data_IF_371714887912
#
_entry.id   IF_371714887912
#
_cell.length_a   1.000
_cell.length_b   1.000
_cell.length_c   1.000
_cell.angle_alpha   90.00
_cell.angle_beta   90.00
_cell.angle_gamma   90.00
#
_symmetry.space_group_name_H-M   'P 1'
#
loop_
_entity.id
_entity.type
_entity.pdbx_description
1 polymer ?
#
# COMPACT_ATOMS: atom_id res chain seq x y z
N UNK A 1 27.91 0.96 50.72
CA UNK A 1 26.64 1.97 50.63
C UNK A 1 25.75 2.10 49.51
N UNK A 2 24.57 1.96 49.47
CA UNK A 2 23.83 2.29 48.31
C UNK A 2 23.21 3.18 47.99
N UNK A 3 22.83 4.89 47.80
CA UNK A 3 22.47 5.82 48.61
C UNK A 3 21.62 6.45 47.12
N UNK A 4 20.54 6.39 46.78
CA UNK A 4 19.76 7.39 45.43
C UNK A 4 20.06 6.83 44.18
N UNK A 5 21.17 7.75 43.27
CA UNK A 5 21.63 7.55 42.68
C UNK A 5 23.46 7.01 42.20
N UNK A 6 23.82 7.10 43.80
CA UNK A 6 25.52 6.41 44.01
C UNK A 6 25.57 5.70 44.67
N UNK A 7 26.23 4.40 44.55
CA UNK A 7 27.61 4.05 45.37
C UNK A 7 28.87 3.89 46.23
N UNK A 8 28.67 3.78 47.27
CA UNK A 8 29.73 4.14 47.81
C UNK A 8 30.28 2.64 48.49
N UNK A 9 31.52 3.22 48.00
CA UNK A 9 32.43 1.76 48.74
C UNK A 9 33.49 1.78 49.61
N UNK A 10 34.33 1.48 50.33
CA UNK A 10 35.54 1.19 51.26
C UNK A 10 36.34 -0.33 51.07
N UNK A 11 37.54 0.12 50.83
CA UNK A 11 37.92 -1.32 50.45
C UNK A 11 39.41 -1.18 49.78
N UNK A 12 40.34 -1.84 49.57
CA UNK A 12 41.52 -2.37 49.30
C UNK A 12 41.40 -2.00 47.74
N UNK A 13 42.54 -1.65 46.58
CA UNK A 13 42.15 -0.97 45.12
C UNK A 13 41.86 -2.03 44.24
N UNK A 14 42.02 -3.37 44.82
CA UNK A 14 41.70 -4.36 44.22
C UNK A 14 40.07 -4.79 44.08
N UNK A 15 39.72 -4.65 45.46
CA UNK A 15 38.09 -5.23 45.50
C UNK A 15 37.50 -3.73 44.79
N UNK A 16 38.17 -2.58 45.27
CA UNK A 16 37.67 -1.45 44.27
C UNK A 16 36.74 -1.60 42.81
N UNK A 17 37.73 -2.03 42.06
CA UNK A 17 37.69 -2.33 40.70
C UNK A 17 36.89 -3.47 40.86
N UNK A 18 36.76 -4.35 41.67
CA UNK A 18 35.68 -5.34 41.51
C UNK A 18 34.46 -5.36 41.37
N UNK A 19 34.38 -4.42 42.59
CA UNK A 19 32.63 -3.63 42.85
C UNK A 19 32.28 -2.39 42.04
N UNK A 20 33.37 -1.59 41.37
CA UNK A 20 33.01 -0.71 39.89
C UNK A 20 32.42 -1.89 39.08
N UNK A 21 33.31 -3.15 38.93
CA UNK A 21 32.76 -3.76 37.42
C UNK A 21 31.30 -4.28 38.07
N UNK A 22 31.26 -4.52 39.05
CA UNK A 22 29.61 -5.33 39.64
C UNK A 22 28.61 -4.45 39.25
N UNK A 23 28.59 -2.75 39.94
CA UNK A 23 27.99 -2.11 39.44
C UNK A 23 27.66 -1.67 38.34
N UNK A 24 28.37 -1.32 37.44
CA UNK A 24 28.47 -0.92 36.00
C UNK A 24 27.96 -1.92 34.90
N UNK A 25 27.99 -3.67 35.11
CA UNK A 25 27.42 -4.86 34.71
C UNK A 25 25.86 -4.76 35.51
N UNK A 26 25.48 -4.43 36.35
CA UNK A 26 24.13 -4.44 37.26
C UNK A 26 23.45 -3.27 36.09
N UNK A 27 23.93 -1.91 36.27
CA UNK A 27 23.76 -0.81 35.73
C UNK A 27 23.41 -1.14 33.92
N UNK A 28 24.17 -2.01 33.17
CA UNK A 28 24.16 -2.88 31.72
C UNK A 28 23.07 -4.07 31.85
N UNK A 29 22.16 -4.29 32.96
CA UNK A 29 21.09 -5.02 32.66
C UNK A 29 21.90 -6.92 33.35
N UNK A 30 22.72 -7.01 33.30
CA UNK A 30 23.63 -7.91 33.57
C UNK A 30 23.34 -8.06 35.06
N UNK A 31 22.57 -9.34 36.17
CA UNK A 31 22.26 -9.51 37.33
C UNK A 31 23.31 -9.58 38.60
N UNK A 32 23.86 -8.78 39.39
CA UNK A 32 24.86 -9.22 40.22
C UNK A 32 24.66 -10.15 40.74
N UNK A 33 23.95 -11.18 40.58
CA UNK A 33 24.49 -12.67 41.22
C UNK A 33 25.31 -13.63 40.06
N UNK A 34 25.27 -12.89 38.33
CA UNK A 34 26.40 -13.58 37.92
C UNK A 34 28.29 -12.78 37.54
N UNK A 35 28.50 -11.96 38.34
CA UNK A 35 29.21 -11.44 39.14
C UNK A 35 29.78 -12.04 40.35
N UNK A 36 28.78 -11.90 41.11
CA UNK A 36 29.16 -12.89 42.64
C UNK A 36 29.78 -14.24 42.20
N UNK A 37 28.55 -15.01 41.60
CA UNK A 37 28.84 -16.31 41.07
C UNK A 37 30.74 -16.48 40.42
N UNK A 38 31.18 -15.10 39.59
CA UNK A 38 32.47 -15.37 38.91
C UNK A 38 33.48 -14.57 40.32
N UNK A 39 32.60 -14.04 41.29
CA UNK A 39 33.82 -13.68 42.09
C UNK A 39 34.09 -14.46 43.09
N UNK A 40 33.24 -15.75 43.60
CA UNK A 40 33.15 -16.59 44.58
C UNK A 40 34.27 -18.05 43.90
N UNK A 41 34.11 -18.02 42.56
CA UNK A 41 34.76 -18.96 41.45
C UNK A 41 36.56 -18.64 41.97
N UNK A 42 36.79 -16.74 41.11
CA UNK A 42 37.71 -16.72 41.39
C UNK A 42 39.19 -16.64 42.71
N UNK A 43 37.95 -16.81 44.17
CA UNK A 43 38.48 -16.90 44.78
C UNK A 43 38.97 -18.15 45.10
N UNK A 44 37.98 -19.60 45.11
CA UNK A 44 38.24 -20.87 44.88
C UNK A 44 39.73 -20.90 44.29
N UNK A 45 39.19 -20.45 42.89
CA UNK A 45 40.66 -21.11 42.01
C UNK A 45 42.00 -20.43 42.09
N UNK A 46 41.92 -19.33 43.09
CA UNK A 46 43.14 -18.48 43.45
C UNK A 46 43.63 -18.96 44.79
N UNK A 47 43.00 -19.87 45.39
CA UNK A 47 43.56 -20.99 46.73
C UNK A 47 44.49 -22.05 45.92
N UNK A 48 44.23 -22.23 45.30
CA UNK A 48 44.80 -23.56 43.89
C UNK A 48 46.36 -23.00 43.47
N UNK A 49 47.32 -23.58 43.83
CA UNK A 49 48.81 -23.17 43.92
C UNK A 49 48.88 -23.52 41.89
N UNK A 50 48.53 -24.51 41.31
CA UNK A 50 48.95 -24.87 40.15
C UNK A 50 47.77 -23.83 38.96
N UNK A 51 47.08 -23.49 39.40
CA UNK A 51 46.17 -22.93 39.22
C UNK A 51 46.04 -21.62 38.55
N UNK A 52 46.94 -20.65 39.68
CA UNK A 52 47.11 -19.31 39.94
C UNK A 52 47.91 -18.71 38.37
N UNK A 53 48.67 -19.83 37.59
CA UNK A 53 49.71 -19.36 36.92
C UNK A 53 48.68 -19.37 35.20
N UNK A 54 47.71 -19.90 34.99
CA UNK A 54 47.22 -20.76 33.91
C UNK A 54 45.64 -19.44 33.50
N UNK A 55 45.16 -19.92 32.55
CA UNK A 55 44.06 -18.96 32.09
C UNK A 55 42.74 -19.56 32.97
N UNK A 56 41.76 -18.46 34.05
CA UNK A 56 40.74 -18.89 34.14
C UNK A 56 39.52 -19.17 33.49
N UNK A 57 39.57 -18.69 32.22
CA UNK A 57 38.37 -18.24 31.03
C UNK A 57 37.32 -19.64 31.21
N UNK A 58 38.00 -20.74 31.20
CA UNK A 58 37.18 -22.23 31.30
C UNK A 58 36.28 -22.62 32.11
N UNK A 59 36.57 -21.87 33.61
CA UNK A 59 36.06 -22.43 34.73
C UNK A 59 35.32 -21.12 35.21
N UNK A 60 35.09 -20.05 34.43
CA UNK A 60 34.44 -18.68 34.73
C UNK A 60 33.26 -18.59 34.36
N UNK A 61 31.98 -18.85 34.68
CA UNK A 61 30.72 -18.42 33.90
C UNK A 61 30.48 -17.66 32.68
N UNK A 62 30.11 -17.79 31.43
CA UNK A 62 30.06 -16.95 30.25
C UNK A 62 28.71 -16.84 29.96
N UNK A 63 28.32 -15.80 30.99
CA UNK A 63 26.29 -15.45 30.94
C UNK A 63 26.07 -14.46 29.38
N UNK A 64 26.53 -15.17 28.17
CA UNK A 64 26.24 -14.68 27.49
C UNK A 64 24.55 -14.11 27.40
N UNK A 65 24.01 -13.19 26.90
CA UNK A 65 22.51 -12.95 26.80
C UNK A 65 21.71 -13.40 25.91
N UNK A 66 20.68 -14.40 25.96
CA UNK A 66 20.60 -15.13 25.09
C UNK A 66 19.43 -14.02 24.13
N UNK A 67 20.03 -12.85 23.54
CA UNK A 67 18.56 -12.53 22.88
C UNK A 67 18.11 -13.82 21.56
N UNK A 68 16.97 -14.13 22.11
CA UNK A 68 15.98 -14.46 20.48
C UNK A 68 15.71 -13.42 19.32
N UNK A 69 16.89 -13.29 18.84
CA UNK A 69 17.23 -12.23 17.50
C UNK A 69 15.93 -12.28 16.64
N UNK A 70 15.11 -13.16 16.48
CA UNK A 70 13.75 -12.65 16.09
C UNK A 70 12.52 -13.20 16.82
N UNK A 71 12.28 -11.68 17.10
CA UNK A 71 10.70 -12.08 17.74
C UNK A 71 9.85 -11.94 16.79
N UNK A 72 9.10 -12.80 16.77
CA UNK A 72 7.62 -13.32 15.57
C UNK A 72 7.31 -12.24 15.23
N UNK A 73 7.60 -11.87 14.32
CA UNK A 73 6.70 -10.33 13.71
C UNK A 73 5.44 -10.96 12.93
N UNK A 74 4.46 -10.04 13.42
CA UNK A 74 2.63 -9.91 12.91
C UNK A 74 2.87 -10.08 10.92
N UNK A 75 2.32 -11.15 10.50
CA UNK A 75 2.20 -10.83 8.91
C UNK A 75 1.23 -10.08 8.43
N UNK A 76 1.20 -9.17 9.39
CA UNK A 76 0.65 -7.68 8.89
C UNK A 76 1.00 -7.11 9.79
N UNK A 77 2.13 -6.25 9.61
CA UNK A 77 2.63 -4.99 10.49
C UNK A 77 1.85 -3.41 9.52
N UNK A 78 1.01 -2.87 10.28
CA UNK A 78 0.24 -1.27 10.21
C UNK A 78 1.90 -0.54 10.22
N UNK A 79 2.04 0.30 8.83
CA UNK A 79 2.81 1.24 9.12
C UNK A 79 2.25 2.03 9.78
N UNK A 80 3.07 3.08 10.32
CA UNK A 80 2.71 4.46 11.41
C UNK A 80 2.60 5.72 10.69
N UNK A 81 0.95 5.66 10.46
CA UNK A 81 0.59 7.07 9.99
C UNK A 81 1.89 8.16 10.02
N UNK A 82 2.02 9.12 8.95
CA UNK A 82 2.46 10.35 8.98
C UNK A 82 2.54 11.15 9.93
N UNK A 83 3.13 11.94 10.57
CA UNK A 83 2.86 13.15 12.03
C UNK A 83 1.67 13.76 11.44
N UNK A 84 1.00 13.94 11.48
CA UNK A 84 -0.10 15.04 11.02
C UNK A 84 0.19 16.04 12.33
N UNK A 85 0.27 17.69 12.91
CA UNK A 85 0.36 18.23 13.83
C UNK A 85 -1.14 18.10 14.04
N UNK A 86 -2.14 18.43 13.15
CA UNK A 86 -3.06 18.68 13.31
C UNK A 86 -4.16 17.80 13.29
N UNK A 87 -5.67 17.32 14.80
CA UNK A 87 -6.47 16.26 14.83
C UNK A 87 -7.19 15.84 13.44
N UNK A 88 -7.68 14.56 13.46
CA UNK A 88 -8.11 14.08 12.85
C UNK A 88 -9.76 14.76 12.81
N UNK A 89 -10.62 15.08 11.88
CA UNK A 89 -11.90 15.31 12.12
C UNK A 89 -13.05 14.59 13.40
N UNK A 90 -13.17 15.31 13.88
CA UNK A 90 -14.46 14.72 14.70
C UNK A 90 -15.05 13.78 13.62
N UNK A 91 -15.84 12.94 14.53
CA UNK A 91 -17.08 12.03 13.37
C UNK A 91 -18.43 12.45 13.72
N UNK A 92 -19.04 13.21 12.97
CA UNK A 92 -20.66 13.43 12.45
C UNK A 92 -21.48 12.74 13.47
N UNK A 93 -21.91 13.76 14.54
CA UNK A 93 -23.13 12.75 15.25
C UNK A 93 -24.20 12.64 14.71
N UNK A 94 -25.08 11.61 14.94
CA UNK A 94 -25.90 11.47 13.67
C UNK A 94 -27.46 12.56 13.50
N UNK A 95 -27.11 13.50 14.60
CA UNK A 95 -28.59 14.68 14.16
C UNK A 95 -27.75 15.22 12.80
N UNK A 96 -26.17 15.41 12.99
CA UNK A 96 -25.74 16.16 12.04
C UNK A 96 -25.30 15.99 10.55
N UNK A 97 -25.95 14.28 10.92
CA UNK A 97 -25.70 13.57 9.38
C UNK A 97 -27.38 13.88 9.16
N UNK A 98 -28.29 13.38 9.59
CA UNK A 98 -30.10 13.65 9.36
C UNK A 98 -29.72 14.79 9.12
N UNK A 99 -29.34 16.37 9.50
CA UNK A 99 -29.21 17.77 8.92
C UNK A 99 -28.79 17.88 7.69
N UNK A 100 -27.38 17.07 7.46
CA UNK A 100 -27.15 17.24 5.96
C UNK A 100 -27.52 16.70 4.90
N UNK A 101 -27.78 15.41 4.94
CA UNK A 101 -28.87 14.96 4.20
C UNK A 101 -30.63 15.67 4.12
N UNK A 102 -30.50 16.52 4.82
CA UNK A 102 -32.18 17.04 4.45
C UNK A 102 -33.22 15.91 5.71
N UNK A 103 -32.63 15.04 5.87
CA UNK A 103 -33.20 14.11 6.32
C UNK A 103 -34.21 14.18 7.95
N UNK A 104 -33.61 15.11 8.93
CA UNK A 104 -33.84 15.49 9.52
C UNK A 104 -35.38 16.07 9.66
N UNK A 105 -35.89 16.79 8.69
CA UNK A 105 -36.87 17.60 9.00
C UNK A 105 -38.11 16.77 8.24
N UNK A 106 -37.81 15.73 7.68
CA UNK A 106 -38.44 14.96 7.19
C UNK A 106 -39.55 14.41 8.51
N UNK A 107 -40.86 13.84 8.10
CA UNK A 107 -41.81 13.60 9.19
C UNK A 107 -41.46 11.87 8.77
N UNK A 108 -41.79 11.09 10.06
CA UNK A 108 -41.31 9.25 9.88
C UNK A 108 -42.32 9.21 8.51
N UNK A 109 -43.60 9.30 8.11
CA UNK A 109 -44.08 9.09 7.15
C UNK A 109 -43.75 9.51 5.55
N UNK A 110 -42.70 10.65 5.53
CA UNK A 110 -42.19 10.54 4.15
C UNK A 110 -41.34 9.99 4.42
N UNK A 111 -40.49 9.78 5.31
CA UNK A 111 -39.34 8.42 5.02
C UNK A 111 -39.53 7.29 4.99
N UNK A 112 -40.95 6.90 5.43
CA UNK A 112 -41.52 5.63 4.91
C UNK A 112 -41.75 5.67 3.75
N UNK A 113 -42.42 6.50 3.14
CA UNK A 113 -43.08 6.62 1.74
C UNK A 113 -41.55 6.78 0.84
N UNK A 114 -40.36 7.65 0.97
CA UNK A 114 -39.24 7.39 0.03
C UNK A 114 -38.83 6.25 0.14
N UNK A 115 -38.60 5.63 1.30
CA UNK A 115 -38.15 4.09 1.36
C UNK A 115 -38.90 2.93 0.91
N UNK A 116 -40.15 3.08 0.71
CA UNK A 116 -41.00 2.16 -0.19
C UNK A 116 -40.64 2.27 -1.85
N UNK A 117 -40.91 3.54 -2.14
CA UNK A 117 -40.32 4.18 -3.22
C UNK A 117 -39.22 3.54 -3.68
N UNK A 118 -37.78 3.86 -3.22
CA UNK A 118 -36.82 3.10 -3.48
C UNK A 118 -37.05 1.86 -4.10
N UNK A 119 -37.49 1.18 -2.71
CA UNK A 119 -37.62 -0.38 -2.91
C UNK A 119 -38.86 -0.88 -4.16
N UNK A 120 -39.57 0.16 -4.71
CA UNK A 120 -40.41 -0.08 -5.77
C UNK A 120 -39.42 0.05 -7.35
N UNK A 121 -38.45 1.25 -7.44
CA UNK A 121 -37.70 1.26 -8.37
C UNK A 121 -36.52 0.45 -8.29
N UNK A 122 -35.80 -0.04 -7.10
CA UNK A 122 -34.71 -1.24 -7.39
C UNK A 122 -35.53 -2.18 -7.56
N UNK A 123 -36.71 -2.55 -7.24
CA UNK A 123 -37.25 -4.11 -8.41
C UNK A 123 -37.51 -4.05 -9.28
N UNK A 124 -38.39 -2.90 -10.13
CA UNK A 124 -38.07 -2.12 -11.43
C UNK A 124 -36.89 -2.45 -12.29
N UNK A 125 -35.81 -1.70 -11.80
CA UNK A 125 -34.29 -2.11 -12.37
C UNK A 125 -33.93 -4.05 -12.62
N UNK A 126 -34.32 -4.39 -11.05
CA UNK A 126 -33.83 -5.60 -11.39
C UNK A 126 -34.64 -6.44 -12.23
N UNK A 127 -36.26 -6.34 -12.56
CA UNK A 127 -37.01 -6.74 -13.41
C UNK A 127 -36.28 -6.58 -14.91
N UNK A 128 -36.31 -4.84 -15.29
CA UNK A 128 -35.68 -4.90 -16.45
C UNK A 128 -34.22 -5.24 -17.00
N UNK A 129 -33.25 -5.26 -15.68
CA UNK A 129 -31.92 -5.86 -16.21
C UNK A 129 -32.18 -7.85 -16.56
N UNK A 130 -33.05 -8.25 -15.51
CA UNK A 130 -33.35 -9.49 -15.46
C UNK A 130 -33.94 -9.74 -17.37
N UNK A 131 -34.99 -8.99 -17.74
CA UNK A 131 -35.61 -9.19 -18.63
C UNK A 131 -34.05 -9.11 -20.17
N UNK A 132 -33.40 -7.95 -19.77
CA UNK A 132 -32.47 -7.61 -20.89
C UNK A 132 -31.49 -9.31 -21.06
N UNK A 133 -31.29 -9.80 -20.16
CA UNK A 133 -29.69 -10.46 -19.76
C UNK A 133 -31.04 -11.88 -20.42
N UNK A 134 -32.52 -12.30 -20.54
CA UNK A 134 -33.11 -12.77 -20.83
C UNK A 134 -33.20 -12.65 -22.56
N UNK A 135 -33.72 -11.69 -23.02
CA UNK A 135 -33.66 -11.21 -23.97
C UNK A 135 -32.46 -11.33 -25.22
N UNK A 136 -30.92 -11.42 -24.34
CA UNK A 136 -29.83 -11.33 -24.99
C UNK A 136 -29.78 -12.86 -24.65
N UNK A 137 -30.04 -13.73 -23.88
CA UNK A 137 -30.11 -15.00 -24.04
C UNK A 137 -30.31 -15.31 -25.54
N UNK A 138 -31.24 -15.03 -25.75
CA UNK A 138 -32.19 -14.94 -27.06
C UNK A 138 -31.92 -14.67 -28.51
N UNK A 139 -31.13 -13.73 -28.38
CA UNK A 139 -30.27 -13.23 -29.65
C UNK A 139 -29.19 -14.24 -29.96
N UNK A 140 -29.20 -14.58 -31.52
CA UNK A 140 -28.06 -15.85 -31.44
C UNK A 140 -26.86 -14.51 -31.21
N UNK A 141 -25.62 -15.47 -31.31
CA UNK A 141 -24.42 -14.95 -31.20
C UNK A 141 -23.85 -13.97 -32.59
N UNK A 142 -23.42 -13.54 -32.54
CA UNK A 142 -22.88 -12.55 -34.57
C UNK A 142 -21.71 -13.45 -34.47
N UNK A 143 -21.84 -14.73 -35.82
CA UNK A 143 -21.09 -15.23 -35.66
C UNK A 143 -19.86 -14.23 -36.19
N UNK A 144 -18.53 -14.79 -36.10
CA UNK A 144 -17.59 -13.76 -36.68
C UNK A 144 -17.65 -14.13 -38.09
N UNK A 145 -17.75 -12.71 -39.38
CA UNK A 145 -17.32 -12.91 -40.65
C UNK A 145 -15.93 -14.06 -41.32
N UNK A 146 -17.10 -15.54 -41.08
CA UNK A 146 -15.55 -16.12 -41.90
C UNK A 146 -14.74 -15.70 -42.98
N UNK A 147 -13.41 -15.40 -42.88
CA UNK A 147 -12.87 -14.02 -44.01
C UNK A 147 -13.42 -14.51 -45.57
N UNK A 148 -14.26 -14.62 -46.04
CA UNK A 148 -14.58 -13.88 -47.44
C UNK A 148 -13.67 -13.65 -48.24
N UNK A 149 -12.69 -13.92 -48.56
CA UNK A 149 -11.98 -13.84 -49.59
C UNK A 149 -12.51 -12.50 -50.43
N UNK A 150 -11.83 -11.59 -50.97
CA UNK A 150 -12.12 -10.09 -51.60
C UNK A 150 -12.58 -10.19 -52.57
N UNK A 151 -13.80 -10.12 -52.98
CA UNK A 151 -15.14 -9.96 -54.57
C UNK A 151 -15.34 -8.01 -54.35
N UNK A 152 -15.05 -7.42 -55.28
CA UNK A 152 -15.21 -5.90 -55.40
C UNK A 152 -16.51 -5.29 -55.07
N UNK A 153 -16.52 -4.02 -54.75
CA UNK A 153 -17.58 -3.33 -54.65
C UNK A 153 -18.14 -3.11 -55.74
N UNK A 154 -19.59 -3.04 -56.26
CA UNK A 154 -20.27 -2.40 -57.24
C UNK A 154 -20.96 -1.32 -57.48
N UNK A 155 -20.91 -0.66 -57.90
CA UNK A 155 -21.49 0.54 -57.98
C UNK A 155 -22.81 1.23 -57.18
N UNK A 156 -23.11 2.17 -56.64
CA UNK A 156 -24.54 2.62 -56.37
C UNK A 156 -24.54 3.95 -55.73
N UNK A 157 -23.96 5.08 -55.35
CA UNK A 157 -24.96 6.29 -55.46
C UNK A 157 -23.41 7.30 -55.42
N UNK A 158 -23.75 7.98 -56.91
CA UNK A 158 -22.91 8.81 -57.67
C UNK A 158 -23.31 10.31 -56.77
N UNK A 159 -22.80 11.06 -56.46
CA UNK A 159 -22.85 12.53 -55.28
C UNK A 159 -22.96 13.63 -56.36
N UNK A 160 -24.39 14.04 -56.93
CA UNK A 160 -24.51 14.83 -57.78
C UNK A 160 -23.52 16.23 -57.71
N UNK A 161 -23.87 17.00 -56.20
CA UNK A 161 -23.95 17.75 -56.06
C UNK A 161 -22.28 18.36 -55.81
N UNK A 162 -21.45 17.26 -55.23
CA UNK A 162 -19.92 17.40 -55.17
C UNK A 162 -19.18 17.70 -56.61
N UNK A 163 -19.93 17.14 -57.64
CA UNK A 163 -19.68 17.44 -59.36
C UNK A 163 -19.85 18.82 -59.59
N UNK A 164 -20.75 19.26 -58.72
CA UNK A 164 -21.48 20.71 -59.42
C UNK A 164 -20.61 21.49 -59.14
N UNK A 165 -20.24 21.51 -57.72
CA UNK A 165 -19.03 22.21 -57.14
C UNK A 165 -17.87 22.28 -57.94
N UNK A 166 -17.09 21.21 -58.26
CA UNK A 166 -15.80 20.99 -58.76
C UNK A 166 -15.72 21.38 -60.27
N UNK A 167 -17.46 21.73 -61.14
CA UNK A 167 -17.02 21.91 -62.40
C UNK A 167 -17.00 23.72 -61.97
N UNK A 168 -17.83 24.23 -60.83
CA UNK A 168 -17.95 25.64 -61.00
C UNK A 168 -16.67 26.21 -60.33
N UNK A 169 -15.86 25.87 -59.78
CA UNK A 169 -14.13 25.48 -59.13
C UNK A 169 -13.22 25.67 -60.44
N UNK A 170 -13.43 24.88 -61.40
CA UNK A 170 -12.54 24.68 -62.84
C UNK A 170 -13.21 25.48 -63.73
N UNK A 171 -14.19 26.39 -63.66
CA UNK A 171 -14.55 27.21 -64.71
C UNK A 171 -13.47 28.71 -64.06
N UNK A 172 -13.26 29.04 -63.07
CA UNK A 172 -12.93 30.35 -62.21
C UNK A 172 -11.17 30.37 -62.47
N UNK A 173 -10.72 29.32 -62.19
CA UNK A 173 -9.19 29.32 -62.48
C UNK A 173 -8.53 29.35 -64.15
N UNK A 174 -7.68 30.90 -64.48
CA UNK A 174 -7.80 30.68 -65.92
C UNK A 174 -6.15 29.90 -65.58
N UNK A 175 -6.01 29.23 -66.76
CA UNK A 175 -4.44 28.62 -66.78
C UNK A 175 -3.48 29.13 -67.26
N UNK A 176 -2.61 29.34 -66.56
CA UNK A 176 -1.11 30.10 -66.68
C UNK A 176 -0.52 29.69 -65.16
N UNK A 177 0.62 29.55 -65.57
CA UNK A 177 1.80 28.72 -64.05
C UNK A 177 2.97 29.29 -63.71
N UNK A 178 3.49 29.69 -62.82
CA UNK A 178 3.61 28.39 -61.66
C UNK A 178 3.20 28.96 -60.00
N UNK A 179 4.76 29.12 -59.40
CA UNK A 179 5.49 27.64 -59.06
C UNK A 179 5.30 27.61 -57.05
N UNK A 180 5.91 26.72 -56.79
CA UNK A 180 6.81 26.22 -55.40
C UNK A 180 5.79 25.94 -54.39
N UNK A 181 6.22 24.80 -53.85
CA UNK A 181 6.25 24.35 -52.54
C UNK A 181 6.66 25.06 -51.11
N UNK A 182 6.35 24.89 -50.03
CA UNK A 182 6.84 22.94 -49.47
C UNK A 182 5.06 22.80 -48.63
N UNK A 183 5.61 21.60 -47.71
CA UNK A 183 4.04 20.78 -47.24
C UNK A 183 4.65 21.11 -45.98
N UNK A 184 3.67 20.54 -44.74
CA UNK A 184 4.14 20.69 -43.27
C UNK A 184 4.25 18.91 -43.21
N UNK A 185 4.81 18.62 -41.91
CA UNK A 185 5.59 17.15 -41.64
C UNK A 185 4.38 16.36 -41.11
N UNK A 186 4.83 15.28 -41.06
CA UNK A 186 3.87 13.74 -40.60
C UNK A 186 4.87 13.17 -39.53
N UNK A 187 4.25 12.95 -38.26
CA UNK A 187 4.18 11.36 -37.41
C UNK A 187 5.99 11.59 -36.44
N UNK A 188 5.75 10.44 -35.37
CA UNK A 188 4.95 9.53 -34.85
C UNK A 188 5.28 8.99 -33.60
N UNK A 189 5.41 7.79 -32.46
CA UNK A 189 5.58 6.81 -32.16
C UNK A 189 6.39 7.24 -30.70
N UNK A 190 6.27 6.52 -29.88
CA UNK A 190 5.99 5.03 -29.17
C UNK A 190 6.68 4.25 -27.92
N UNK A 191 6.21 3.62 -27.53
CA UNK A 191 4.92 3.06 -27.23
C UNK A 191 5.04 1.67 -26.25
N UNK A 192 4.32 0.54 -26.15
CA UNK A 192 3.97 -0.74 -25.62
C UNK A 192 4.19 -1.01 -24.08
N UNK A 193 3.47 -2.10 -23.63
CA UNK A 193 3.28 -3.52 -22.40
C UNK A 193 3.11 -2.61 -21.12
N UNK A 194 2.31 -3.63 -20.41
CA UNK A 194 1.03 -4.68 -20.94
C UNK A 194 0.42 -5.48 -19.33
N UNK A 195 -0.43 -5.93 -19.22
CA UNK A 195 -1.77 -5.88 -18.60
C UNK A 195 -1.80 -7.76 -17.87
N UNK A 196 -1.71 -7.72 -16.65
CA UNK A 196 -2.50 -9.18 -16.19
C UNK A 196 -3.61 -9.04 -14.96
N UNK A 197 -4.67 -9.74 -15.12
CA UNK A 197 -5.80 -9.74 -14.11
C UNK A 197 -5.41 -11.21 -12.91
N UNK A 198 -6.05 -10.80 -12.23
CA UNK A 198 -7.44 -11.37 -11.76
C UNK A 198 -6.89 -13.15 -10.62
N UNK A 199 -6.78 -13.20 -9.32
CA UNK A 199 -7.99 -14.21 -8.47
C UNK A 199 -7.28 -15.23 -8.33
N UNK A 200 -6.95 -15.97 -7.47
CA UNK A 200 -7.77 -17.01 -7.03
C UNK A 200 -8.14 -16.89 -5.73
#
# INVERSE_FOLDING_TARGET
>A
MVQGNTVSALGPYRGLKEVRKVVLDTMKNIHPIYNIKTLMIKQELAKDAELRTQSWERFLPNFKRRNLTKRREPKKKTAKKEYTPFPPQQPESQVDKELATGEFFLRESQKKRKKLEEIKVKQAEALTKRQQERNRAFIPPKEKPMKKAKKAPTEGKIDVEAIKEKVKKAKNKKLGAPPVNPESQTAAAGGKKRNKKHKG
#
